data_IF_154111703146
#
_entry.id   IF_154111703146
#
_cell.length_a   1.000
_cell.length_b   1.000
_cell.length_c   1.000
_cell.angle_alpha   90.00
_cell.angle_beta   90.00
_cell.angle_gamma   90.00
#
_symmetry.space_group_name_H-M   'P 1'
#
loop_
_entity.id
_entity.type
_entity.pdbx_description
1 polymer ?
#
# COMPACT_ATOMS: atom_id res chain seq x y z
N UNK A 1 -25.57 9.36 5.55
CA UNK A 1 -25.58 9.14 4.06
C UNK A 1 -25.66 7.75 4.15
N UNK A 2 -27.22 7.32 3.61
CA UNK A 2 -27.08 5.95 3.33
C UNK A 2 -26.24 5.61 1.96
N UNK A 3 -25.98 4.15 1.97
CA UNK A 3 -25.44 4.17 0.33
C UNK A 3 -26.59 3.73 -0.68
N UNK A 4 -27.80 4.14 -1.00
CA UNK A 4 -28.71 4.22 -1.88
C UNK A 4 -29.02 5.67 -2.00
N UNK A 5 -28.81 6.71 -1.19
CA UNK A 5 -28.72 7.96 -0.91
C UNK A 5 -27.55 8.65 -2.09
N UNK A 6 -26.17 8.08 -1.72
CA UNK A 6 -24.79 8.14 -2.71
C UNK A 6 -25.05 8.02 -3.77
N UNK A 7 -25.98 7.12 -4.80
CA UNK A 7 -26.14 6.84 -5.92
C UNK A 7 -27.26 6.67 -6.70
N UNK A 8 -28.34 7.29 -5.86
CA UNK A 8 -29.44 8.07 -5.87
C UNK A 8 -29.45 9.21 -7.55
N UNK A 9 -28.43 9.95 -7.78
CA UNK A 9 -28.61 10.92 -8.44
C UNK A 9 -27.78 10.63 -9.55
N UNK A 10 -26.98 9.39 -9.93
CA UNK A 10 -26.01 9.20 -10.87
C UNK A 10 -26.72 8.74 -11.79
N UNK A 11 -25.71 8.92 -12.99
CA UNK A 11 -26.48 7.80 -14.34
C UNK A 11 -26.05 6.31 -14.09
N UNK A 12 -26.95 5.45 -14.85
CA UNK A 12 -26.36 4.21 -15.15
C UNK A 12 -24.85 3.66 -14.58
N UNK A 13 -24.30 3.92 -15.68
CA UNK A 13 -22.76 3.70 -15.79
C UNK A 13 -21.95 4.24 -14.94
N UNK A 14 -22.43 4.96 -14.42
CA UNK A 14 -22.23 6.20 -12.88
C UNK A 14 -22.34 5.53 -12.29
N UNK A 15 -23.49 4.48 -11.37
CA UNK A 15 -23.61 4.23 -10.45
C UNK A 15 -22.96 2.67 -10.40
N UNK A 16 -22.49 1.91 -11.32
CA UNK A 16 -22.15 0.67 -11.88
C UNK A 16 -20.73 1.35 -11.75
N UNK A 17 -20.04 1.89 -11.92
CA UNK A 17 -18.85 2.50 -11.32
C UNK A 17 -18.57 2.73 -9.98
N UNK A 18 -19.52 3.29 -9.33
CA UNK A 18 -19.22 2.90 -7.89
C UNK A 18 -19.46 2.11 -7.17
N UNK A 19 -20.49 1.10 -7.70
CA UNK A 19 -20.95 -0.29 -6.92
C UNK A 19 -19.70 -1.23 -7.00
N UNK A 20 -18.77 -0.90 -7.91
CA UNK A 20 -18.29 -2.51 -8.37
C UNK A 20 -16.74 -2.01 -7.18
N UNK A 21 -16.71 -2.31 -6.27
CA UNK A 21 -15.68 -1.93 -4.94
C UNK A 21 -14.84 -3.08 -5.35
N UNK A 22 -14.93 -4.29 -6.06
CA UNK A 22 -13.75 -5.50 -5.85
C UNK A 22 -13.26 -5.42 -6.91
N UNK A 23 -11.52 -5.47 -6.87
CA UNK A 23 -10.61 -5.59 -7.65
C UNK A 23 -10.41 -3.73 -8.20
N UNK A 24 -9.19 -4.19 -9.23
CA UNK A 24 -9.19 -3.04 -9.91
C UNK A 24 -10.03 -2.31 -10.81
N UNK A 25 -10.28 -0.83 -11.08
CA UNK A 25 -11.21 -0.49 -12.49
C UNK A 25 -10.82 0.60 -12.84
N UNK A 26 -10.72 0.80 -13.98
CA UNK A 26 -10.32 1.32 -14.92
C UNK A 26 -12.11 2.10 -15.17
N UNK A 27 -11.90 3.62 -15.29
CA UNK A 27 -13.19 4.11 -15.92
C UNK A 27 -12.37 5.15 -16.80
N UNK A 28 -12.62 5.20 -18.06
CA UNK A 28 -12.37 6.12 -19.35
C UNK A 28 -13.70 7.27 -19.75
N UNK A 29 -13.72 8.43 -19.55
CA UNK A 29 -14.59 9.31 -19.64
C UNK A 29 -13.90 10.29 -20.20
N UNK A 30 -14.89 10.94 -21.15
CA UNK A 30 -14.50 13.16 -21.61
C UNK A 30 -14.47 13.76 -20.65
N UNK A 31 -14.68 14.99 -20.87
CA UNK A 31 -14.61 16.52 -20.10
C UNK A 31 -15.92 16.23 -19.95
N UNK A 32 -16.17 17.39 -18.82
CA UNK A 32 -17.82 17.34 -18.39
C UNK A 32 -18.49 15.88 -17.62
N UNK A 33 -18.21 14.75 -17.94
CA UNK A 33 -18.93 13.79 -17.75
C UNK A 33 -18.76 13.24 -16.32
N UNK A 34 -18.75 13.86 -15.46
CA UNK A 34 -18.57 13.71 -13.97
C UNK A 34 -18.00 12.90 -13.13
N UNK A 35 -16.91 12.70 -13.75
CA UNK A 35 -15.52 11.70 -12.86
C UNK A 35 -14.91 12.16 -11.47
N UNK A 36 -14.96 13.74 -11.42
CA UNK A 36 -15.05 14.19 -9.79
C UNK A 36 -15.67 13.70 -9.09
N UNK A 37 -17.55 13.43 -9.41
CA UNK A 37 -18.62 12.77 -8.95
C UNK A 37 -18.59 11.63 -8.40
N UNK A 38 -17.63 11.00 -9.45
CA UNK A 38 -17.81 9.45 -9.53
C UNK A 38 -17.15 9.16 -8.67
N UNK A 39 -15.85 9.50 -8.78
CA UNK A 39 -14.58 9.27 -7.07
C UNK A 39 -15.20 9.82 -5.96
N UNK A 40 -15.85 10.17 -5.84
CA UNK A 40 -16.26 10.87 -4.32
C UNK A 40 -17.23 10.88 -3.57
N UNK A 41 -18.05 9.89 -4.91
CA UNK A 41 -19.50 9.01 -4.49
C UNK A 41 -18.63 7.69 -4.18
N UNK A 42 -17.99 7.10 -5.15
CA UNK A 42 -17.41 5.56 -4.76
C UNK A 42 -17.21 5.90 -3.33
N UNK A 43 -15.82 6.53 -2.92
CA UNK A 43 -15.06 6.80 -1.77
C UNK A 43 -15.95 6.40 -0.69
N UNK A 44 -17.22 7.61 -0.64
CA UNK A 44 -18.90 7.56 0.31
C UNK A 44 -18.96 6.29 0.00
N UNK A 45 -19.42 5.73 -1.04
CA UNK A 45 -20.01 4.02 -0.73
C UNK A 45 -19.11 3.31 -0.32
N UNK A 46 -17.99 3.06 -0.64
CA UNK A 46 -17.08 2.31 0.34
C UNK A 46 -16.95 2.37 1.88
N UNK A 47 -17.22 3.74 2.17
CA UNK A 47 -17.18 3.90 3.41
C UNK A 47 -18.27 3.99 4.13
N UNK A 48 -19.38 3.63 3.93
CA UNK A 48 -20.99 3.51 4.13
C UNK A 48 -21.18 2.04 4.08
N UNK A 49 -20.58 1.54 3.35
CA UNK A 49 -20.71 -0.02 3.51
C UNK A 49 -19.68 -0.86 4.27
N UNK A 50 -18.91 0.26 4.94
CA UNK A 50 -17.45 -0.36 5.97
C UNK A 50 -16.82 -1.28 5.20
N UNK A 51 -16.28 -1.41 3.56
CA UNK A 51 -15.62 -2.09 2.67
C UNK A 51 -13.80 -1.59 2.78
N UNK A 52 -13.69 -0.25 3.56
CA UNK A 52 -12.28 -0.20 3.49
C UNK A 52 -11.43 -0.66 4.30
N UNK A 53 -10.46 -1.66 4.26
CA UNK A 53 -9.83 -2.60 5.07
C UNK A 53 -8.84 -1.29 5.40
N UNK A 54 -8.92 -1.24 6.57
CA UNK A 54 -7.78 -0.15 7.59
C UNK A 54 -6.09 -0.74 7.09
N UNK A 55 -5.25 0.25 6.05
CA UNK A 55 -4.19 -0.56 5.96
C UNK A 55 -4.22 -1.11 4.77
N UNK A 56 -3.64 -0.68 3.11
CA UNK A 56 -3.57 -1.69 2.64
C UNK A 56 -1.86 -1.04 2.48
N UNK A 57 -0.87 -1.39 2.36
CA UNK A 57 0.79 -1.05 2.08
C UNK A 57 0.94 -1.15 0.61
N UNK A 58 1.00 0.10 0.18
CA UNK A 58 0.90 0.29 -0.89
C UNK A 58 2.62 1.09 -0.94
N UNK A 59 3.10 0.46 -0.17
CA UNK A 59 4.63 0.90 -0.48
C UNK A 59 5.92 -0.01 -1.81
N UNK A 60 5.44 0.72 -2.60
CA UNK A 60 6.87 0.29 -3.85
C UNK A 60 7.83 -0.43 -3.36
N UNK A 61 8.27 -1.55 -3.62
CA UNK A 61 9.49 -2.61 -3.06
C UNK A 61 9.54 -2.91 -1.78
N UNK A 62 8.68 -3.71 -1.33
CA UNK A 62 9.39 -5.13 -0.40
C UNK A 62 10.38 -5.05 -0.06
N UNK A 63 10.97 -3.93 0.49
CA UNK A 63 12.81 -4.69 1.36
C UNK A 63 11.82 -5.74 2.09
N UNK A 64 12.50 -6.47 1.56
CA UNK A 64 12.46 -7.87 2.47
C UNK A 64 13.51 -7.66 3.76
N UNK A 65 12.65 -7.59 4.78
CA UNK A 65 13.09 -7.27 6.16
C UNK A 65 14.28 -7.94 6.73
N UNK A 66 13.20 -9.21 6.51
CA UNK A 66 14.22 -10.59 6.48
C UNK A 66 15.52 -10.83 6.29
N UNK A 67 15.52 -10.88 4.65
CA UNK A 67 16.92 -10.76 4.01
C UNK A 67 17.60 -9.40 4.64
N UNK A 68 17.43 -8.50 4.89
CA UNK A 68 18.17 -7.26 5.28
C UNK A 68 18.70 -7.95 6.72
N UNK A 69 18.00 -7.78 7.53
CA UNK A 69 18.15 -8.58 8.94
C UNK A 69 19.15 -9.69 9.02
N UNK A 70 19.31 -10.80 7.92
CA UNK A 70 20.42 -11.80 7.86
C UNK A 70 21.62 -11.25 7.46
N UNK A 71 21.03 -10.16 6.36
CA UNK A 71 23.02 -9.65 5.91
C UNK A 71 23.49 -9.00 7.19
N UNK A 72 22.74 -8.18 8.05
CA UNK A 72 23.23 -7.66 8.89
C UNK A 72 24.17 -8.43 10.00
N UNK A 73 23.53 -9.30 9.84
CA UNK A 73 23.79 -10.43 11.34
C UNK A 73 24.99 -11.03 10.87
N UNK A 74 25.08 -11.27 9.68
CA UNK A 74 25.72 -11.89 8.35
C UNK A 74 27.48 -10.55 8.19
N UNK A 75 27.08 -9.59 8.47
CA UNK A 75 28.16 -8.47 8.50
C UNK A 75 28.81 -8.55 9.67
N UNK A 76 27.80 -8.26 11.12
CA UNK A 76 28.83 -8.30 12.02
C UNK A 76 29.18 -9.38 12.69
N UNK A 77 29.10 -11.04 12.82
CA UNK A 77 29.85 -11.90 12.90
C UNK A 77 30.95 -11.66 12.11
N UNK A 78 31.52 -11.35 10.61
CA UNK A 78 32.02 -11.10 10.32
C UNK A 78 33.11 -9.87 10.85
N UNK A 79 32.51 -8.46 11.06
CA UNK A 79 33.26 -7.87 11.69
C UNK A 79 34.00 -8.20 13.01
N UNK A 80 32.88 -9.45 13.49
CA UNK A 80 33.85 -9.75 15.12
C UNK A 80 34.72 -10.36 14.77
N UNK A 81 34.28 -11.34 13.98
CA UNK A 81 36.04 -12.38 13.39
C UNK A 81 37.11 -11.68 13.25
N UNK A 82 36.65 -10.27 12.52
CA UNK A 82 37.78 -9.45 12.33
C UNK A 82 39.02 -8.86 13.28
N UNK A 83 37.46 -8.07 13.74
CA UNK A 83 38.53 -7.77 15.52
C UNK A 83 39.43 -8.56 16.28
N UNK A 84 38.69 -9.39 16.23
CA UNK A 84 38.90 -10.53 16.82
C UNK A 84 40.94 -10.55 16.60
N UNK A 85 40.53 -11.14 15.39
CA UNK A 85 42.15 -11.50 14.15
C UNK A 85 42.88 -10.37 14.58
N UNK A 86 42.57 -9.19 14.29
CA UNK A 86 43.16 -7.56 14.57
C UNK A 86 43.70 -7.86 16.16
N UNK A 87 42.98 -7.82 17.21
CA UNK A 87 43.59 -8.06 18.26
C UNK A 87 44.55 -9.22 18.82
N UNK A 88 44.69 -10.45 18.41
CA UNK A 88 45.29 -11.74 18.55
C UNK A 88 46.84 -11.34 17.46
N UNK A 89 46.77 -10.24 16.89
CA UNK A 89 48.02 -10.17 15.72
C UNK A 89 48.34 -8.81 16.55
N UNK A 90 48.39 -8.02 17.25
CA UNK A 90 48.70 -6.80 18.54
C UNK A 90 49.86 -7.39 18.96
N UNK A 91 51.11 -6.93 18.44
CA UNK A 91 52.17 -7.34 19.23
C UNK A 91 52.45 -6.60 21.22
N UNK A 92 52.63 -7.85 21.91
CA UNK A 92 52.73 -7.35 23.38
C UNK A 92 53.16 -6.40 23.62
N UNK A 93 53.36 -5.57 24.29
CA UNK A 93 53.63 -4.32 24.73
C UNK A 93 55.33 -4.65 25.35
#
# INVERSE_FOLDING_TARGET
>A
MTPDQIIEKLNPVQKEAVITTEGPLLIIAGAGSGKTRVLTSRVAYILARRLAHAYRDNTRQRRDVRRERSLEASLNASSARLQQFVASDAPSP
#
